data_IF_440424294668
#
_entry.id   IF_440424294668
#
_cell.length_a   1.000
_cell.length_b   1.000
_cell.length_c   1.000
_cell.angle_alpha   90.00
_cell.angle_beta   90.00
_cell.angle_gamma   90.00
#
_symmetry.space_group_name_H-M   'P 1'
#
loop_
_entity.id
_entity.type
_entity.pdbx_description
1 polymer ?
#
# COMPACT_ATOMS: atom_id res chain seq x y z
N UNK A 1 -15.09 -1.94 -6.15
CA UNK A 1 -13.93 -2.27 -5.97
C UNK A 1 -13.01 -3.63 -6.82
N UNK A 2 -12.64 -3.47 -7.80
CA UNK A 2 -12.59 -4.50 -8.27
C UNK A 2 -10.97 -4.95 -8.01
N UNK A 3 -10.84 -6.71 -8.13
CA UNK A 3 -9.34 -6.80 -7.98
C UNK A 3 -8.14 -6.13 -8.52
N UNK A 4 -8.44 -6.12 -9.81
CA UNK A 4 -6.95 -5.42 -10.81
C UNK A 4 -7.34 -3.98 -10.03
N UNK A 5 -7.69 -3.33 -9.53
CA UNK A 5 -8.00 -1.85 -8.91
C UNK A 5 -6.98 -1.88 -7.84
N UNK A 6 -7.54 -2.63 -6.76
CA UNK A 6 -6.85 -2.68 -5.79
C UNK A 6 -5.44 -3.37 -5.79
N UNK A 7 -4.99 -3.95 -7.13
CA UNK A 7 -3.67 -4.28 -7.05
C UNK A 7 -3.26 -2.90 -7.80
N UNK A 8 -3.30 -2.24 -8.25
CA UNK A 8 -2.99 -1.03 -9.00
C UNK A 8 -2.59 -0.19 -7.97
N UNK A 9 -3.34 -0.02 -6.56
CA UNK A 9 -3.50 0.79 -5.73
C UNK A 9 -2.64 0.21 -4.68
N UNK A 10 -1.98 -1.09 -4.39
CA UNK A 10 -1.06 -1.58 -3.79
C UNK A 10 0.09 -1.30 -4.54
N UNK A 11 0.32 -1.97 -5.66
CA UNK A 11 1.54 -1.31 -7.01
C UNK A 11 1.86 -0.12 -6.69
N UNK A 12 0.85 1.26 -6.45
CA UNK A 12 1.33 2.64 -6.46
C UNK A 12 1.73 2.98 -4.66
N UNK A 13 0.80 2.69 -3.65
CA UNK A 13 1.57 2.88 -2.35
C UNK A 13 2.82 2.10 -2.31
N UNK A 14 3.48 1.29 -2.80
CA UNK A 14 4.98 0.59 -2.85
C UNK A 14 5.67 1.37 -3.15
N UNK A 15 5.41 1.59 -4.60
CA UNK A 15 6.17 3.12 -5.46
C UNK A 15 6.34 3.71 -4.44
N UNK A 16 5.37 4.54 -4.06
CA UNK A 16 5.47 5.41 -3.04
C UNK A 16 6.59 5.62 -1.90
N UNK A 17 6.61 4.44 -1.18
CA UNK A 17 7.02 3.80 0.02
C UNK A 17 8.72 3.87 -0.54
N UNK A 18 8.84 3.22 -1.52
CA UNK A 18 10.16 3.17 -1.93
C UNK A 18 10.77 4.50 -2.64
N UNK A 19 10.08 5.43 -2.89
CA UNK A 19 10.34 6.69 -3.61
C UNK A 19 10.77 7.76 -2.09
N UNK A 20 10.01 7.81 -1.07
CA UNK A 20 9.88 7.99 -0.25
C UNK A 20 10.92 7.74 0.79
N UNK A 21 11.47 6.05 0.96
CA UNK A 21 12.77 5.79 1.66
C UNK A 21 14.10 6.29 0.57
N UNK A 22 13.72 6.90 -0.62
CA UNK A 22 15.31 7.06 -1.18
C UNK A 22 15.31 8.65 -1.08
N UNK A 23 14.48 9.29 -0.91
CA UNK A 23 14.42 10.62 -0.72
C UNK A 23 15.28 11.39 0.58
N UNK A 24 14.95 10.58 1.41
CA UNK A 24 15.90 10.52 2.86
C UNK A 24 16.11 11.87 3.63
N UNK A 25 15.14 12.62 3.03
CA UNK A 25 16.21 14.10 3.72
C UNK A 25 14.53 15.03 4.36
N UNK A 26 13.39 15.12 4.05
CA UNK A 26 12.17 15.84 4.11
C UNK A 26 10.81 14.98 4.70
N UNK A 27 10.79 13.79 5.03
CA UNK A 27 9.50 13.23 5.29
C UNK A 27 9.79 12.62 7.00
N UNK A 28 8.88 13.21 7.11
CA UNK A 28 8.66 12.57 9.18
C UNK A 28 8.09 11.12 8.85
N UNK A 29 9.05 10.54 10.05
CA UNK A 29 8.68 9.23 10.04
C UNK A 29 6.92 8.83 10.13
N UNK A 30 6.17 10.19 10.23
CA UNK A 30 4.51 9.91 10.68
C UNK A 30 3.94 9.44 9.24
N UNK A 31 4.47 9.84 8.36
CA UNK A 31 3.88 9.93 6.52
C UNK A 31 4.22 8.91 6.19
N UNK A 32 5.81 7.84 6.25
CA UNK A 32 5.70 6.33 5.63
C UNK A 32 5.21 5.68 6.34
N UNK A 33 4.77 6.02 7.98
CA UNK A 33 4.17 5.00 9.14
C UNK A 33 2.62 5.07 8.24
N UNK A 34 1.63 6.31 8.04
CA UNK A 34 0.75 6.17 7.70
C UNK A 34 0.50 5.59 6.13
N UNK A 35 1.41 5.73 5.03
CA UNK A 35 1.45 4.84 3.97
C UNK A 35 1.37 3.54 3.82
N UNK A 36 2.24 3.28 5.10
CA UNK A 36 2.40 1.67 5.07
C UNK A 36 1.41 0.96 5.63
N UNK A 37 0.58 1.89 7.27
CA UNK A 37 -1.02 1.14 7.65
C UNK A 37 -1.64 1.27 6.23
N UNK A 38 -1.95 2.38 5.19
CA UNK A 38 -2.85 2.26 4.10
C UNK A 38 -2.58 1.04 2.84
N UNK A 39 -1.16 0.74 2.83
CA UNK A 39 -0.56 -0.44 2.13
C UNK A 39 -1.24 -1.61 3.03
N UNK A 40 -0.95 -1.99 4.06
CA UNK A 40 -1.45 -2.99 4.88
C UNK A 40 -3.03 -3.52 4.59
N UNK A 41 -3.96 -2.21 5.52
CA UNK A 41 -4.85 -2.19 4.79
C UNK A 41 -5.55 -3.29 3.07
N UNK A 42 -5.22 -2.47 2.73
CA UNK A 42 -5.40 -2.54 0.91
C UNK A 42 -4.94 -4.59 0.79
N UNK A 43 -3.77 -4.83 1.42
CA UNK A 43 -3.35 -6.12 1.50
C UNK A 43 -4.32 -6.80 1.61
N UNK A 44 -4.45 -6.74 2.94
CA UNK A 44 -5.80 -7.45 4.04
C UNK A 44 -7.31 -7.39 2.85
N UNK A 45 -7.37 -6.62 2.41
CA UNK A 45 -8.50 -6.43 1.87
C UNK A 45 -8.46 -7.46 0.60
N UNK A 46 -7.36 -7.47 0.38
CA UNK A 46 -6.50 -8.24 -1.45
C UNK A 46 -6.92 -9.67 -0.86
N UNK A 47 -6.26 -10.08 0.05
CA UNK A 47 -6.39 -11.20 0.65
C UNK A 47 -7.76 -11.83 1.16
N UNK A 48 -8.35 -10.83 1.97
CA UNK A 48 -9.39 -11.41 2.12
C UNK A 48 -10.20 -11.70 0.64
N UNK A 49 -10.33 -10.82 0.08
CA UNK A 49 -11.29 -11.24 -1.37
C UNK A 49 -10.98 -11.85 -2.21
N UNK A 50 -9.35 -12.47 -2.38
CA UNK A 50 -8.86 -13.73 -3.13
C UNK A 50 -9.28 -14.88 -2.13
N UNK A 51 -9.44 -15.10 -0.27
CA UNK A 51 -10.08 -16.60 0.07
C UNK A 51 -11.43 -16.20 0.18
N UNK A 52 -11.89 -15.20 -0.21
CA UNK A 52 -13.81 -15.55 -0.52
C UNK A 52 -13.88 -15.95 -1.62
N UNK A 53 -13.32 -16.01 -2.92
CA UNK A 53 -13.65 -16.70 -4.10
C UNK A 53 -13.52 -18.28 -3.83
N UNK A 54 -13.41 -19.16 -2.71
CA UNK A 54 -13.08 -20.11 -2.69
C UNK A 54 -14.23 -20.88 -2.03
#
# INVERSE_FOLDING_TARGET
>A
MNLSQLEKEIKTLQKIIYSLAKDNHEYCDGDILKISQELDKKIFIYQKMINSID
#
